data_IF_465385186036
#
_entry.id   IF_465385186036
#
_cell.length_a   1.000
_cell.length_b   1.000
_cell.length_c   1.000
_cell.angle_alpha   90.00
_cell.angle_beta   90.00
_cell.angle_gamma   90.00
#
_symmetry.space_group_name_H-M   'P 1'
#
loop_
_entity.id
_entity.type
_entity.pdbx_description
1 polymer ?
#
# COMPACT_ATOMS: atom_id res chain seq x y z
N UNK A 1 -16.68 39.38 -20.77
CA UNK A 1 -17.21 37.73 -21.43
C UNK A 1 -16.16 36.57 -20.19
N UNK A 2 -14.80 37.18 -20.75
CA UNK A 2 -13.68 36.48 -19.22
C UNK A 2 -14.17 36.05 -17.64
N UNK A 3 -14.96 37.30 -17.51
CA UNK A 3 -14.82 37.16 -15.73
C UNK A 3 -15.91 36.47 -15.49
N UNK A 4 -17.42 36.02 -16.75
CA UNK A 4 -18.50 35.38 -16.27
C UNK A 4 -18.24 33.95 -16.20
N UNK A 5 -17.43 33.31 -16.61
CA UNK A 5 -16.75 32.08 -16.83
C UNK A 5 -15.89 31.50 -15.99
N UNK A 6 -15.06 32.58 -15.07
CA UNK A 6 -14.65 32.29 -14.10
C UNK A 6 -14.99 32.65 -12.62
N UNK A 7 -15.91 33.21 -12.96
CA UNK A 7 -17.16 33.29 -11.45
C UNK A 7 -18.04 31.79 -11.20
N UNK A 8 -18.66 31.41 -12.11
CA UNK A 8 -19.46 30.22 -12.46
C UNK A 8 -18.54 28.97 -12.19
N UNK A 9 -16.94 28.86 -12.74
CA UNK A 9 -16.55 27.69 -12.17
C UNK A 9 -15.91 27.88 -10.70
N UNK A 10 -15.28 29.08 -10.39
CA UNK A 10 -15.62 29.40 -9.03
C UNK A 10 -16.79 28.47 -8.14
N UNK A 11 -17.95 28.92 -8.30
CA UNK A 11 -18.89 28.45 -7.66
C UNK A 11 -19.18 27.38 -7.71
N UNK A 12 -19.17 26.62 -8.71
CA UNK A 12 -19.65 25.65 -8.86
C UNK A 12 -17.83 24.47 -7.94
N UNK A 13 -16.86 24.96 -7.78
CA UNK A 13 -15.50 24.71 -7.29
C UNK A 13 -16.21 24.89 -5.87
N UNK A 14 -16.49 25.73 -5.17
CA UNK A 14 -17.04 26.31 -4.03
C UNK A 14 -17.94 25.26 -3.04
N UNK A 15 -18.96 25.03 -4.40
CA UNK A 15 -20.32 24.23 -3.79
C UNK A 15 -19.62 22.73 -3.87
N UNK A 16 -18.64 22.20 -4.71
CA UNK A 16 -18.26 20.73 -4.64
C UNK A 16 -17.20 20.69 -3.13
N UNK A 17 -16.25 22.26 -3.01
CA UNK A 17 -15.71 21.53 -1.57
C UNK A 17 -16.63 21.61 -0.49
N UNK A 18 -17.02 22.77 -0.08
CA UNK A 18 -18.07 22.71 0.54
C UNK A 18 -18.77 21.11 1.13
N UNK A 19 -19.51 20.73 -0.33
CA UNK A 19 -20.07 19.33 0.05
C UNK A 19 -19.21 17.81 0.39
N UNK A 20 -18.05 18.33 0.23
CA UNK A 20 -16.51 17.53 0.44
C UNK A 20 -16.17 17.03 2.13
N UNK A 21 -16.18 18.42 2.59
CA UNK A 21 -15.66 18.75 3.64
C UNK A 21 -16.44 17.47 4.67
N UNK A 22 -17.34 16.73 5.20
CA UNK A 22 -17.36 15.38 5.78
C UNK A 22 -16.23 14.81 5.49
N UNK A 23 -16.31 14.02 4.55
CA UNK A 23 -15.12 13.51 3.65
C UNK A 23 -13.81 13.59 3.99
N UNK A 24 -13.62 15.32 4.12
CA UNK A 24 -12.11 15.47 4.59
C UNK A 24 -11.63 15.51 5.86
N UNK A 25 -13.11 15.76 6.86
CA UNK A 25 -12.70 15.23 8.03
C UNK A 25 -12.37 14.01 8.90
N UNK A 26 -13.51 13.02 7.90
CA UNK A 26 -13.15 11.38 7.66
C UNK A 26 -11.84 11.31 7.23
N UNK A 27 -11.01 11.66 6.15
CA UNK A 27 -9.93 11.70 5.65
C UNK A 27 -8.64 12.24 6.57
N UNK A 28 -8.88 13.67 7.74
CA UNK A 28 -7.89 13.58 8.20
C UNK A 28 -7.69 12.14 9.86
N UNK A 29 -9.17 11.97 9.94
CA UNK A 29 -9.11 10.73 10.91
C UNK A 29 -8.64 9.66 11.28
N UNK A 30 -8.99 9.22 9.93
CA UNK A 30 -8.66 7.79 9.33
C UNK A 30 -7.08 8.03 8.54
N UNK A 31 -6.28 9.35 8.26
CA UNK A 31 -4.96 9.31 8.11
C UNK A 31 -4.35 9.18 9.22
N UNK A 32 -5.10 9.70 10.23
CA UNK A 32 -3.98 9.98 11.18
C UNK A 32 -3.64 8.21 12.19
N UNK A 33 -5.33 7.79 12.03
CA UNK A 33 -5.31 6.04 12.71
C UNK A 33 -4.21 5.19 11.62
N UNK A 34 -4.29 5.17 10.48
CA UNK A 34 -3.70 4.58 9.91
C UNK A 34 -1.65 5.00 9.75
N UNK A 35 -1.72 6.51 10.18
CA UNK A 35 -0.18 6.72 10.68
C UNK A 35 -0.26 6.18 11.70
N UNK A 36 -0.98 6.16 12.74
CA UNK A 36 -0.19 5.92 14.29
C UNK A 36 -0.39 3.74 14.06
N UNK A 37 -0.82 3.42 13.41
CA UNK A 37 -0.99 1.54 13.11
C UNK A 37 0.03 1.79 12.34
N UNK A 38 0.69 2.38 11.22
CA UNK A 38 1.73 2.06 10.60
C UNK A 38 2.92 2.49 11.08
N UNK A 39 3.27 3.50 12.08
CA UNK A 39 4.21 3.68 13.14
C UNK A 39 4.37 2.92 13.56
N UNK A 40 3.45 2.42 14.42
CA UNK A 40 3.61 0.99 15.80
C UNK A 40 3.84 -0.32 14.79
N UNK A 41 3.15 -0.46 13.80
CA UNK A 41 3.59 -1.79 13.04
C UNK A 41 5.00 -1.95 12.66
N UNK A 42 5.50 -0.40 11.93
CA UNK A 42 7.00 -0.35 11.99
C UNK A 42 8.19 -0.28 13.01
N UNK A 43 7.82 0.39 13.80
CA UNK A 43 8.66 -0.09 15.18
C UNK A 43 8.55 -1.61 16.10
N UNK A 44 7.42 -2.04 16.00
CA UNK A 44 7.21 -3.77 16.04
C UNK A 44 8.39 -4.61 15.51
N UNK A 45 8.72 -4.55 13.92
CA UNK A 45 9.33 -4.93 13.20
C UNK A 45 10.58 -4.84 13.58
N UNK A 46 11.05 -3.64 13.83
CA UNK A 46 12.38 -3.40 13.86
C UNK A 46 12.85 -3.84 15.09
N UNK A 47 12.22 -3.55 16.09
CA UNK A 47 12.65 -3.96 17.29
C UNK A 47 12.77 -5.10 18.08
N UNK A 48 11.91 -6.01 17.02
CA UNK A 48 12.52 -7.43 16.95
C UNK A 48 13.49 -8.19 16.32
N UNK A 49 14.35 -8.20 16.90
CA UNK A 49 15.65 -9.18 16.44
C UNK A 49 15.40 -10.16 15.55
N UNK A 50 14.50 -10.88 15.46
CA UNK A 50 13.85 -12.57 14.60
C UNK A 50 13.58 -11.30 13.76
N UNK A 51 12.31 -10.94 13.92
CA UNK A 51 11.96 -10.27 12.61
C UNK A 51 12.76 -9.79 11.36
N UNK A 52 13.44 -9.00 12.19
CA UNK A 52 14.28 -7.90 11.33
C UNK A 52 15.55 -8.52 10.76
N UNK A 53 15.88 -9.96 11.18
CA UNK A 53 16.63 -11.17 10.46
C UNK A 53 16.17 -11.65 9.40
N UNK A 54 14.84 -11.58 8.69
CA UNK A 54 14.26 -12.03 7.73
C UNK A 54 13.83 -11.08 6.76
N UNK A 55 14.73 -10.95 5.47
CA UNK A 55 14.99 -9.67 4.76
C UNK A 55 12.91 -9.84 3.71
N UNK A 56 12.32 -10.82 3.78
CA UNK A 56 10.20 -10.33 3.68
C UNK A 56 9.88 -9.37 4.77
N UNK A 57 10.35 -9.49 6.10
CA UNK A 57 9.69 -8.53 7.30
C UNK A 57 10.88 -6.85 7.06
N UNK A 58 11.73 -6.89 6.66
CA UNK A 58 12.33 -5.67 6.32
C UNK A 58 11.06 -5.38 5.09
N UNK A 59 11.17 -5.64 4.50
CA UNK A 59 10.35 -5.36 3.00
C UNK A 59 9.21 -5.05 3.53
N UNK A 60 8.16 -5.77 4.54
CA UNK A 60 6.96 -5.36 4.87
C UNK A 60 7.39 -4.30 6.16
N UNK A 61 8.40 -4.23 6.61
CA UNK A 61 8.38 -2.55 7.43
C UNK A 61 8.20 -1.33 6.52
N UNK A 62 9.18 -1.30 5.34
CA UNK A 62 9.25 -0.52 4.42
C UNK A 62 7.78 -0.42 3.76
N UNK A 63 7.02 -1.19 3.62
CA UNK A 63 5.75 -1.22 2.78
C UNK A 63 4.99 -0.60 3.83
N UNK A 64 4.92 -1.24 5.49
CA UNK A 64 4.43 -0.06 6.54
C UNK A 64 4.61 1.33 6.32
N UNK A 65 6.19 1.60 6.35
CA UNK A 65 6.74 2.94 5.49
C UNK A 65 5.80 3.91 5.00
N UNK A 66 5.52 3.05 3.45
CA UNK A 66 5.07 3.49 2.73
C UNK A 66 3.39 3.87 3.11
N UNK A 67 2.63 2.86 3.82
CA UNK A 67 1.56 3.55 3.93
C UNK A 67 1.26 4.62 4.94
N UNK A 68 2.69 4.52 6.11
CA UNK A 68 2.71 5.48 6.99
C UNK A 68 2.83 6.75 6.19
N UNK A 69 3.28 7.35 5.26
CA UNK A 69 3.95 8.30 4.03
C UNK A 69 2.43 9.30 3.90
N UNK A 70 1.59 7.78 2.96
CA UNK A 70 0.70 7.79 2.33
C UNK A 70 -0.80 8.95 3.12
N UNK A 71 -0.56 8.04 4.35
CA UNK A 71 -1.89 8.25 5.17
C UNK A 71 -1.61 9.45 5.92
N UNK A 72 0.07 10.15 6.16
CA UNK A 72 0.05 11.33 6.63
C UNK A 72 -0.05 12.65 5.27
N UNK A 73 -0.21 11.95 3.98
CA UNK A 73 -0.45 12.89 3.09
C UNK A 73 -1.77 12.71 3.21
N UNK A 74 -2.43 11.91 3.37
CA UNK A 74 -4.29 12.21 3.51
C UNK A 74 -4.42 12.86 4.48
N UNK A 75 -3.82 13.23 5.59
CA UNK A 75 -4.24 13.94 6.83
C UNK A 75 -3.90 15.00 5.94
N UNK A 76 -2.63 15.41 5.98
CA UNK A 76 -1.96 17.05 5.43
C UNK A 76 -2.97 17.30 4.50
N UNK A 77 -3.54 16.65 3.07
CA UNK A 77 -4.51 17.03 2.34
C UNK A 77 -5.58 17.33 3.05
N UNK A 78 -6.22 16.47 3.94
CA UNK A 78 -7.65 16.67 4.39
C UNK A 78 -7.23 18.20 5.09
N UNK A 79 -6.15 18.15 6.06
CA UNK A 79 -6.24 19.15 6.79
C UNK A 79 -5.64 20.69 5.96
N UNK A 80 -5.25 20.89 4.66
CA UNK A 80 -5.21 22.19 3.88
C UNK A 80 -6.49 22.23 3.24
N UNK A 81 -7.34 21.35 2.65
CA UNK A 81 -8.79 21.45 2.22
C UNK A 81 -9.48 22.26 3.16
N UNK A 82 -9.59 21.71 4.33
CA UNK A 82 -10.40 22.13 5.15
C UNK A 82 -9.82 24.04 5.93
N UNK A 83 -8.48 24.07 5.70
CA UNK A 83 -7.72 25.11 6.18
C UNK A 83 -8.21 26.05 5.10
N UNK A 84 -8.24 25.59 3.65
CA UNK A 84 -8.88 26.48 2.61
C UNK A 84 -9.58 26.95 2.84
N UNK A 85 -10.92 26.22 2.66
CA UNK A 85 -12.63 26.67 3.18
C UNK A 85 -12.72 27.32 4.08
N UNK A 86 -11.76 27.66 5.34
CA UNK A 86 -12.31 28.66 6.54
C UNK A 86 -11.26 29.95 5.88
N UNK A 87 -10.39 30.16 4.97
CA UNK A 87 -9.19 31.20 5.28
C UNK A 87 -9.72 31.95 3.76
N UNK A 88 -10.09 31.09 2.71
CA UNK A 88 -10.38 31.99 1.24
C UNK A 88 -11.81 32.10 0.45
N UNK A 89 -11.55 33.46 0.31
CA UNK A 89 -12.54 33.87 -0.37
C UNK A 89 -12.86 33.83 -1.19
N UNK A 90 -12.64 32.82 -2.23
CA UNK A 90 -12.91 32.82 -3.36
C UNK A 90 -11.76 32.63 -4.64
N UNK A 91 -9.83 32.92 -3.66
CA UNK A 91 -9.10 32.83 -4.60
C UNK A 91 -8.27 31.74 -5.29
N UNK A 92 -8.24 31.13 -6.76
CA UNK A 92 -8.35 29.88 -6.97
C UNK A 92 -6.33 29.66 -6.86
N UNK A 93 -6.12 28.54 -6.48
CA UNK A 93 -4.93 27.90 -6.71
C UNK A 93 -4.24 28.07 -7.79
N UNK A 94 -2.69 27.89 -7.74
CA UNK A 94 -2.45 27.18 -8.61
C UNK A 94 -1.64 25.82 -8.56
N UNK A 95 -1.60 24.95 -10.16
CA UNK A 95 -1.20 23.67 -10.48
C UNK A 95 0.09 23.09 -9.54
N UNK A 96 0.92 24.15 -9.54
CA UNK A 96 1.94 23.83 -8.37
C UNK A 96 1.48 23.61 -6.86
N UNK A 97 0.82 25.01 -6.15
CA UNK A 97 0.01 24.32 -5.63
C UNK A 97 -0.20 23.37 -4.81
N UNK A 98 -1.28 22.73 -5.79
CA UNK A 98 -1.99 21.71 -6.37
C UNK A 98 -1.37 20.36 -5.78
N UNK A 99 -0.01 20.72 -6.67
CA UNK A 99 0.81 19.44 -6.79
C UNK A 99 1.05 19.34 -5.31
N UNK A 100 1.72 19.93 -4.67
CA UNK A 100 2.52 19.94 -3.41
C UNK A 100 1.52 19.44 -2.78
N UNK A 101 0.75 19.47 -2.49
CA UNK A 101 -0.18 18.84 -1.51
C UNK A 101 -0.85 17.38 -1.77
N UNK A 102 -0.58 17.14 -2.87
CA UNK A 102 -0.82 15.43 -3.34
C UNK A 102 0.45 14.91 -3.25
N UNK A 103 1.98 16.28 -3.26
CA UNK A 103 3.36 15.01 -3.29
C UNK A 103 3.48 14.42 -2.09
N UNK A 104 3.24 14.36 -0.93
CA UNK A 104 3.20 13.62 0.25
C UNK A 104 2.26 12.15 0.25
N UNK A 105 1.23 11.62 -0.59
CA UNK A 105 0.13 11.25 -1.08
C UNK A 105 0.87 10.63 -1.64
N UNK A 106 0.62 11.08 -3.40
CA UNK A 106 1.47 10.30 -4.26
C UNK A 106 2.83 9.65 -3.78
N UNK A 107 3.69 10.37 -2.98
CA UNK A 107 5.26 9.54 -2.76
C UNK A 107 4.87 8.50 -2.14
N UNK A 108 3.87 8.29 -1.02
CA UNK A 108 3.78 7.05 0.01
C UNK A 108 3.15 5.88 -1.00
N UNK A 109 2.36 6.63 -1.95
CA UNK A 109 1.71 5.40 -3.07
C UNK A 109 2.22 4.98 -3.90
N UNK A 110 3.43 5.25 -4.25
CA UNK A 110 4.58 4.75 -4.85
C UNK A 110 5.67 4.16 -4.25
N UNK A 111 5.97 4.38 -2.91
CA UNK A 111 6.54 3.65 -2.13
C UNK A 111 5.84 2.07 -2.27
N UNK A 112 4.15 2.49 -1.54
CA UNK A 112 3.57 0.97 -1.84
C UNK A 112 3.66 -0.12 -3.01
N UNK A 113 3.16 1.01 -3.97
CA UNK A 113 3.45 -0.30 -5.14
C UNK A 113 5.14 -0.67 -5.27
N UNK A 114 6.53 0.01 -5.38
CA UNK A 114 7.85 -0.30 -5.81
C UNK A 114 8.06 -1.39 -4.95
N UNK A 115 7.67 -1.51 -3.41
CA UNK A 115 7.63 -2.50 -2.71
C UNK A 115 7.01 -3.20 -2.38
N UNK A 116 5.72 -3.37 -3.14
CA UNK A 116 4.75 -4.37 -3.57
C UNK A 116 5.41 -5.65 -4.78
N UNK A 117 6.34 -4.92 -5.66
CA UNK A 117 6.74 -5.65 -6.77
C UNK A 117 8.23 -6.06 -6.46
N UNK A 118 8.54 -5.21 -5.59
CA UNK A 118 10.19 -5.95 -5.31
C UNK A 118 9.64 -7.47 -3.57
N UNK A 119 8.67 -6.80 -2.99
CA UNK A 119 8.27 -8.33 -2.52
C UNK A 119 8.24 -9.55 -3.58
N UNK A 120 7.51 -8.97 -4.42
CA UNK A 120 6.49 -10.14 -5.62
C UNK A 120 7.98 -11.00 -6.12
N UNK A 121 8.81 -9.78 -6.75
CA UNK A 121 10.18 -9.88 -7.14
C UNK A 121 11.11 -11.36 -5.97
N UNK A 122 11.20 -10.17 -4.95
CA UNK A 122 11.99 -11.25 -3.65
C UNK A 122 11.76 -12.94 -3.56
N UNK A 123 9.86 -12.54 -3.80
CA UNK A 123 9.47 -14.29 -3.49
C UNK A 123 9.73 -15.16 -4.52
N UNK A 124 9.53 -14.51 -5.69
CA UNK A 124 9.74 -15.16 -7.05
C UNK A 124 11.49 -15.86 -6.82
N UNK A 125 12.15 -14.71 -6.55
CA UNK A 125 13.79 -15.63 -6.39
C UNK A 125 14.40 -16.62 -5.28
N UNK A 126 13.48 -16.54 -4.34
CA UNK A 126 13.53 -17.15 -3.19
C UNK A 126 13.01 -18.79 -3.70
N UNK A 127 11.74 -18.64 -4.17
CA UNK A 127 11.12 -19.69 -5.04
C UNK A 127 11.81 -20.60 -5.75
N UNK A 128 11.97 -19.84 -6.89
CA UNK A 128 12.54 -20.21 -8.59
C UNK A 128 14.23 -20.45 -8.11
N UNK A 129 14.92 -19.72 -7.20
CA UNK A 129 16.41 -19.95 -7.18
C UNK A 129 17.05 -19.46 -5.26
N UNK A 130 16.75 -20.72 -4.78
CA UNK A 130 17.30 -20.84 -3.98
C UNK A 130 18.17 -20.69 -3.51
N UNK A 131 18.94 -21.27 -4.41
CA UNK A 131 20.75 -21.42 -4.03
C UNK A 131 21.38 -20.04 -4.18
N UNK A 132 21.20 -19.55 -5.40
CA UNK A 132 21.29 -17.63 -5.24
C UNK A 132 20.88 -16.90 -3.99
N UNK A 133 19.75 -16.93 -3.62
CA UNK A 133 19.03 -16.85 -2.58
C UNK A 133 19.47 -17.06 -1.49
N UNK A 134 19.85 -18.10 -1.03
CA UNK A 134 20.86 -18.26 -0.02
C UNK A 134 22.52 -17.96 0.32
N UNK A 135 22.94 -17.24 -0.72
CA UNK A 135 23.78 -17.17 -0.46
C UNK A 135 23.93 -15.41 -0.39
N UNK A 136 23.29 -14.77 -1.15
CA UNK A 136 22.97 -13.37 -1.12
C UNK A 136 22.25 -13.24 0.43
N UNK A 137 22.30 -13.38 1.44
CA UNK A 137 21.69 -13.33 2.62
C UNK A 137 22.54 -12.03 3.33
N UNK A 138 23.17 -11.58 2.86
CA UNK A 138 23.97 -9.91 3.48
C UNK A 138 22.41 -9.32 2.94
N UNK A 139 23.21 -8.02 4.10
CA UNK A 139 22.37 -6.68 4.39
C UNK A 139 22.49 -5.51 2.93
N UNK A 140 23.59 -6.48 2.16
CA UNK A 140 23.66 -5.66 0.97
C UNK A 140 22.25 -5.91 0.15
N UNK A 141 21.92 -6.76 0.05
CA UNK A 141 20.94 -7.43 -1.00
C UNK A 141 19.06 -6.49 -0.67
N UNK A 142 18.65 -6.45 0.83
CA UNK A 142 17.96 -5.58 0.52
C UNK A 142 17.97 -4.35 0.38
N UNK A 143 18.98 -3.96 0.68
CA UNK A 143 19.72 -2.34 0.69
C UNK A 143 19.92 -2.02 -0.96
N UNK A 144 20.33 -2.71 -1.61
CA UNK A 144 20.03 -2.48 -3.23
C UNK A 144 18.70 -2.55 -3.88
N UNK A 145 18.03 -3.41 -3.61
CA UNK A 145 16.47 -3.30 -3.65
C UNK A 145 15.83 -1.69 -2.94
N UNK A 146 16.45 -1.18 -1.92
CA UNK A 146 15.55 -0.04 -1.70
C UNK A 146 16.32 1.00 -2.58
N UNK A 147 17.50 0.74 -2.88
CA UNK A 147 18.04 2.16 -3.90
C UNK A 147 17.76 1.92 -5.11
N UNK A 148 16.95 0.93 -5.40
CA UNK A 148 16.68 0.70 -6.65
C UNK A 148 15.26 1.64 -6.60
N UNK A 149 14.49 1.57 -5.44
CA UNK A 149 13.25 2.03 -5.04
C UNK A 149 13.39 3.71 -5.01
N UNK A 150 14.60 4.07 -4.42
CA UNK A 150 15.12 5.49 -4.28
C UNK A 150 15.39 6.00 -5.43
N UNK A 151 15.98 5.54 -6.42
CA UNK A 151 15.73 6.25 -7.60
C UNK A 151 14.96 6.10 -8.70
N UNK A 152 14.15 5.29 -8.81
CA UNK A 152 12.58 5.71 -9.07
C UNK A 152 11.71 6.49 -8.66
N UNK A 153 11.74 6.98 -7.30
CA UNK A 153 11.19 7.45 -6.16
C UNK A 153 11.64 9.33 -6.71
N UNK A 154 12.73 9.06 -6.98
CA UNK A 154 13.72 10.37 -7.60
C UNK A 154 13.11 10.75 -8.47
N UNK A 155 12.82 9.69 -9.37
CA UNK A 155 12.69 10.07 -11.16
C UNK A 155 11.30 10.44 -11.07
N UNK A 156 10.47 9.79 -10.42
CA UNK A 156 9.14 10.37 -10.60
C UNK A 156 8.79 11.49 -9.92
N UNK A 157 9.31 12.17 -8.86
CA UNK A 157 9.04 13.06 -7.85
C UNK A 157 9.55 14.53 -9.20
N UNK A 158 11.05 14.24 -9.79
CA UNK A 158 11.41 15.03 -10.31
C UNK A 158 10.79 15.26 -11.52
N UNK A 159 9.90 14.19 -12.10
CA UNK A 159 8.90 14.26 -13.63
C UNK A 159 7.55 14.95 -13.15
N UNK A 160 6.77 14.63 -11.63
CA UNK A 160 6.06 14.82 -11.29
C UNK A 160 6.34 16.95 -10.79
N UNK A 161 7.64 17.24 -10.45
CA UNK A 161 7.60 18.68 -10.41
C UNK A 161 7.61 19.11 -11.73
N UNK A 162 8.80 18.42 -12.86
CA UNK A 162 9.06 19.46 -14.58
C UNK A 162 7.41 19.65 -14.79
N UNK A 163 6.36 18.76 -14.64
CA UNK A 163 5.26 19.17 -15.37
C UNK A 163 4.27 20.07 -14.65
N UNK A 164 4.51 20.24 -13.76
CA UNK A 164 3.44 21.37 -12.98
C UNK A 164 4.13 22.86 -13.55
N UNK A 165 2.45 24.29 -13.06
CA UNK A 165 2.86 25.31 -13.81
C UNK A 165 2.15 26.04 -13.03
N UNK A 166 2.88 27.45 -12.95
CA UNK A 166 1.52 28.32 -12.48
C UNK A 166 0.50 28.55 -12.94
N UNK A 167 -0.18 27.78 -13.69
CA UNK A 167 -1.57 27.97 -14.29
C UNK A 167 -2.74 28.04 -13.27
N UNK A 168 -3.50 28.89 -12.51
CA UNK A 168 -4.77 28.93 -11.64
C UNK A 168 -5.86 28.02 -12.06
N UNK A 169 -5.99 27.27 -11.34
CA UNK A 169 -6.99 26.11 -11.43
C UNK A 169 -8.06 26.20 -10.39
N UNK A 170 -9.61 25.78 -10.69
CA UNK A 170 -11.02 25.77 -10.18
C UNK A 170 -10.70 25.25 -8.51
N UNK A 171 -10.68 24.12 -8.57
CA UNK A 171 -10.81 22.51 -8.25
C UNK A 171 -9.23 22.17 -8.15
N UNK A 172 -8.84 21.64 -7.23
CA UNK A 172 -7.62 20.78 -6.71
C UNK A 172 -8.09 19.09 -6.81
N UNK A 173 -7.62 18.77 -7.85
CA UNK A 173 -7.42 17.05 -7.37
C UNK A 173 -6.39 17.13 -8.18
N UNK A 174 -6.45 15.31 -7.84
CA UNK A 174 -5.18 14.50 -9.14
C UNK A 174 -4.24 15.15 -10.18
N UNK A 175 -5.94 15.23 -11.33
CA UNK A 175 -5.61 15.68 -12.32
C UNK A 175 -5.46 16.49 -12.77
N UNK A 176 -5.86 18.37 -12.42
CA UNK A 176 -5.50 19.15 -12.06
C UNK A 176 -3.87 19.70 -12.02
N UNK A 177 -3.54 18.74 -10.74
CA UNK A 177 -2.05 19.37 -9.83
C UNK A 177 -0.82 18.75 -11.16
N UNK A 178 -0.86 18.20 -12.37
CA UNK A 178 0.36 17.88 -13.55
C UNK A 178 -0.67 18.16 -14.94
N UNK A 179 0.11 18.14 -15.92
CA UNK A 179 0.06 18.13 -17.07
C UNK A 179 -0.56 16.67 -17.61
N UNK A 180 -1.57 16.80 -18.46
CA UNK A 180 -2.55 15.85 -18.33
C UNK A 180 -1.71 14.69 -19.13
N UNK A 181 -0.48 14.77 -20.13
CA UNK A 181 -0.18 13.46 -21.05
C UNK A 181 0.99 13.33 -19.45
N UNK A 182 1.56 14.04 -18.98
CA UNK A 182 2.15 13.50 -17.94
C UNK A 182 1.44 12.38 -16.76
N UNK A 183 0.44 12.83 -16.19
CA UNK A 183 -0.69 12.43 -15.25
C UNK A 183 -0.45 10.75 -16.33
N UNK A 184 -1.27 11.21 -17.26
CA UNK A 184 -1.45 9.66 -18.44
C UNK A 184 -0.39 8.31 -18.08
N UNK A 185 1.02 9.16 -18.36
CA UNK A 185 2.13 8.59 -18.66
C UNK A 185 2.76 8.07 -17.31
N UNK A 186 2.49 8.32 -16.23
CA UNK A 186 2.79 7.98 -14.86
C UNK A 186 1.45 7.39 -14.64
N UNK A 187 -0.11 6.90 -14.83
CA UNK A 187 -0.75 6.16 -14.37
C UNK A 187 -0.76 4.69 -15.23
N UNK A 188 -0.10 4.77 -16.80
CA UNK A 188 0.58 3.98 -17.42
C UNK A 188 1.29 3.11 -16.57
N UNK A 189 2.34 3.96 -16.10
CA UNK A 189 3.77 3.20 -15.53
C UNK A 189 3.27 2.60 -14.46
N UNK A 190 2.27 3.62 -13.69
CA UNK A 190 2.04 2.80 -12.25
C UNK A 190 0.84 1.29 -12.36
N UNK A 191 0.00 1.34 -13.35
CA UNK A 191 -1.10 0.52 -13.78
C UNK A 191 0.00 -1.22 -14.40
N UNK A 192 1.15 -0.60 -15.40
CA UNK A 192 2.16 -1.56 -15.47
C UNK A 192 2.75 -2.39 -14.57
N UNK A 193 2.95 -1.43 -13.47
CA UNK A 193 3.85 -2.03 -12.65
C UNK A 193 2.74 -2.84 -11.37
N UNK A 194 1.82 -2.35 -10.88
CA UNK A 194 0.67 -3.12 -10.44
C UNK A 194 0.24 -4.81 -10.96
N UNK A 195 0.25 -3.81 -12.26
CA UNK A 195 -0.02 -5.59 -13.19
C UNK A 195 0.91 -6.63 -13.24
N UNK A 196 1.86 -6.49 -13.41
CA UNK A 196 3.28 -7.52 -13.50
C UNK A 196 3.60 -8.08 -11.84
N UNK A 197 3.30 -7.22 -10.84
CA UNK A 197 2.85 -7.28 -9.43
C UNK A 197 2.26 -8.39 -9.13
N UNK A 198 0.64 -8.82 -9.72
CA UNK A 198 -0.48 -9.48 -9.73
C UNK A 198 0.23 -10.43 -10.61
N UNK A 199 1.05 -10.27 -11.46
CA UNK A 199 0.76 -11.55 -12.32
C UNK A 199 2.05 -12.60 -11.39
N UNK A 200 3.15 -12.01 -11.14
CA UNK A 200 3.99 -12.54 -9.89
C UNK A 200 3.52 -12.95 -9.30
N UNK A 201 2.59 -12.56 -8.32
CA UNK A 201 1.86 -13.30 -7.18
C UNK A 201 1.17 -14.38 -7.79
N UNK A 202 0.55 -14.62 -8.99
CA UNK A 202 -0.12 -15.60 -9.06
C UNK A 202 0.77 -16.92 -9.43
N UNK A 203 1.86 -16.64 -10.55
CA UNK A 203 2.66 -17.21 -10.41
C UNK A 203 3.27 -18.09 -9.49
N UNK A 204 3.52 -17.37 -8.35
CA UNK A 204 4.32 -17.66 -7.09
C UNK A 204 3.70 -18.55 -6.37
N UNK A 205 2.16 -17.97 -5.79
CA UNK A 205 1.28 -18.65 -5.34
C UNK A 205 0.88 -20.34 -6.18
N UNK A 206 0.59 -20.40 -7.37
CA UNK A 206 0.71 -21.16 -8.10
C UNK A 206 1.56 -22.62 -7.85
N UNK A 207 3.04 -21.84 -8.01
CA UNK A 207 4.11 -22.75 -7.77
C UNK A 207 3.70 -22.99 -6.20
N UNK A 208 4.06 -22.26 -5.37
CA UNK A 208 4.25 -22.63 -3.77
C UNK A 208 2.68 -23.43 -3.15
N UNK A 209 1.83 -23.92 -3.98
CA UNK A 209 1.00 -24.43 -3.85
C UNK A 209 1.55 -25.91 -4.23
N UNK A 210 2.02 -26.06 -5.51
CA UNK A 210 2.53 -27.52 -5.94
C UNK A 210 3.71 -27.79 -5.15
N UNK A 211 4.11 -26.77 -4.85
CA UNK A 211 5.37 -26.98 -3.96
C UNK A 211 5.10 -27.92 -2.36
N UNK A 212 4.13 -27.11 -1.74
CA UNK A 212 3.52 -27.59 -0.94
C UNK A 212 3.28 -28.89 -0.76
N UNK A 213 2.22 -29.68 -1.80
CA UNK A 213 1.77 -31.06 -2.48
C UNK A 213 3.10 -31.77 -2.65
N UNK A 214 3.92 -31.42 -3.27
CA UNK A 214 5.12 -32.54 -2.90
C UNK A 214 5.88 -32.97 -2.24
N UNK A 215 5.72 -31.57 -1.64
CA UNK A 215 6.44 -31.59 0.35
C UNK A 215 5.45 -32.68 1.18
N UNK A 216 4.84 -32.41 1.25
CA UNK A 216 3.28 -33.24 1.62
C UNK A 216 3.55 -34.96 1.36
N UNK A 217 4.44 -35.45 0.54
CA UNK A 217 4.78 -36.30 -0.14
C UNK A 217 5.49 -37.14 -0.23
N UNK A 218 6.73 -36.43 -0.38
CA UNK A 218 8.55 -36.67 -0.43
C UNK A 218 9.33 -36.11 0.93
N UNK A 219 8.95 -35.40 1.88
CA UNK A 219 9.45 -34.65 2.76
C UNK A 219 8.99 -34.53 4.02
N UNK A 220 9.88 -34.87 5.42
CA UNK A 220 9.79 -34.44 6.54
C UNK A 220 8.98 -33.43 7.14
N UNK A 221 8.02 -33.59 8.33
CA UNK A 221 7.24 -32.46 8.98
C UNK A 221 7.46 -31.33 9.35
N UNK A 222 8.68 -30.88 9.42
CA UNK A 222 9.65 -29.93 9.97
C UNK A 222 10.03 -29.01 8.43
N UNK A 223 10.13 -29.69 7.35
CA UNK A 223 9.95 -28.74 6.30
C UNK A 223 8.67 -28.59 5.36
N UNK A 224 7.80 -29.43 5.29
CA UNK A 224 6.55 -28.65 5.58
C UNK A 224 5.90 -27.71 6.22
N UNK A 225 6.25 -27.60 7.03
CA UNK A 225 5.73 -26.58 8.12
C UNK A 225 6.27 -25.33 7.73
N UNK A 226 7.62 -25.44 7.30
CA UNK A 226 8.72 -24.01 6.70
C UNK A 226 7.52 -23.47 5.41
N UNK A 227 7.32 -24.54 4.66
CA UNK A 227 7.12 -24.64 3.22
C UNK A 227 5.23 -23.71 3.37
N UNK A 228 5.00 -23.91 4.49
CA UNK A 228 3.21 -23.52 5.01
C UNK A 228 3.52 -22.33 5.36
N UNK A 229 4.51 -22.05 6.54
CA UNK A 229 4.53 -20.65 6.60
C UNK A 229 5.06 -19.38 5.88
N UNK A 230 5.95 -19.78 4.77
CA UNK A 230 6.49 -19.05 3.61
C UNK A 230 5.26 -18.81 2.29
N UNK A 231 4.29 -20.05 2.38
CA UNK A 231 3.22 -19.51 1.21
C UNK A 231 1.96 -18.76 2.36
N UNK A 232 1.66 -18.68 3.66
CA UNK A 232 0.75 -17.96 4.11
C UNK A 232 1.49 -16.58 4.07
N UNK A 233 3.02 -16.43 4.39
CA UNK A 233 3.18 -15.14 3.69
C UNK A 233 3.33 -14.66 2.64
N UNK A 234 3.53 -15.29 1.34
CA UNK A 234 3.19 -15.17 0.37
C UNK A 234 1.65 -14.39 -0.31
N UNK A 235 0.91 -15.56 0.41
CA UNK A 235 -0.83 -14.82 0.24
C UNK A 235 -1.49 -13.89 0.90
N UNK A 236 -0.31 -13.62 2.11
CA UNK A 236 -0.53 -12.78 2.64
C UNK A 236 -0.34 -11.49 2.07
N UNK A 237 1.09 -11.03 1.38
CA UNK A 237 1.73 -10.34 0.68
C UNK A 237 0.54 -10.02 -0.31
N UNK A 238 0.41 -11.39 -1.21
CA UNK A 238 -0.72 -10.99 -1.97
C UNK A 238 -1.69 -10.07 -2.19
N UNK A 239 -2.83 -10.91 -0.73
CA UNK A 239 -3.75 -10.17 -0.64
C UNK A 239 -3.94 -8.56 -0.59
N UNK A 240 -2.20 -8.11 0.31
CA UNK A 240 -2.69 -6.72 0.84
C UNK A 240 -2.59 -6.13 -0.40
N UNK A 241 -1.76 -6.15 -1.34
CA UNK A 241 -1.63 -6.10 -3.15
C UNK A 241 -2.84 -5.94 -3.47
N UNK A 242 -3.59 -6.98 -3.48
CA UNK A 242 -5.33 -7.26 -3.92
C UNK A 242 -5.65 -5.90 -3.88
N UNK A 243 -6.30 -5.77 -2.31
CA UNK A 243 -6.58 -4.85 -1.68
C UNK A 243 -5.92 -3.80 -1.98
N UNK A 244 -4.97 -3.22 -1.80
CA UNK A 244 -4.56 -1.80 -2.32
C UNK A 244 -5.23 -1.70 -4.01
N UNK A 245 -4.50 -2.51 -5.23
CA UNK A 245 -4.85 -2.51 -6.51
C UNK A 245 -6.27 -2.61 -6.62
N UNK A 246 -7.45 -3.24 -5.54
CA UNK A 246 -8.72 -3.05 -6.25
C UNK A 246 -9.39 -1.38 -5.37
N UNK A 247 -9.00 -0.81 -4.53
CA UNK A 247 -9.36 0.79 -4.06
C UNK A 247 -8.45 1.98 -4.39
N UNK A 248 -7.37 1.64 -5.00
CA UNK A 248 -6.30 2.40 -5.81
C UNK A 248 -7.59 1.91 -7.62
N UNK A 249 -8.17 1.09 -8.02
CA UNK A 249 -8.24 1.15 -9.37
C UNK A 249 -9.95 2.07 -9.37
N UNK A 250 -10.66 1.56 -8.24
CA UNK A 250 -11.87 2.20 -7.81
C UNK A 250 -11.81 3.75 -7.67
N UNK A 251 -11.21 3.98 -7.03
CA UNK A 251 -9.97 5.72 -6.48
C UNK A 251 -10.30 5.98 -8.48
N UNK A 252 -9.01 5.52 -9.20
CA UNK A 252 -8.89 6.49 -10.25
C UNK A 252 -9.85 6.10 -10.97
N UNK A 253 -11.42 5.06 -11.43
CA UNK A 253 -12.29 5.01 -11.85
C UNK A 253 -12.94 6.63 -11.78
N UNK A 254 -12.86 6.28 -10.49
CA UNK A 254 -14.38 7.41 -10.24
C UNK A 254 -13.47 8.84 -10.31
N UNK A 255 -11.89 8.82 -9.87
CA UNK A 255 -11.51 10.80 -10.38
C UNK A 255 -11.67 10.47 -11.69
N UNK A 256 -11.19 9.86 -12.65
CA UNK A 256 -10.99 9.85 -14.40
C UNK A 256 -12.91 10.04 -14.77
N UNK A 257 -13.65 9.71 -14.12
CA UNK A 257 -15.36 9.23 -14.59
C UNK A 257 -15.86 11.16 -14.49
N UNK A 258 -15.10 11.41 -12.89
CA UNK A 258 -15.50 12.80 -12.48
C UNK A 258 -15.35 13.94 -13.21
N UNK A 259 -14.40 13.80 -13.94
CA UNK A 259 -13.16 14.67 -14.68
C UNK A 259 -14.16 14.95 -16.22
N UNK A 260 -15.16 13.82 -16.73
CA UNK A 260 -16.31 13.45 -18.40
C UNK A 260 -17.31 14.05 -17.61
N UNK A 261 -17.90 14.13 -16.39
CA UNK A 261 -19.22 14.17 -15.70
C UNK A 261 -19.40 16.06 -15.72
N UNK A 262 -20.96 16.24 -16.19
CA UNK A 262 -20.67 17.83 -16.32
C UNK A 262 -21.99 18.16 -14.85
N UNK A 263 -22.56 17.27 -14.50
CA UNK A 263 -23.30 17.18 -13.25
C UNK A 263 -22.57 17.11 -11.45
N UNK A 264 -22.62 18.36 -11.12
CA UNK A 264 -22.30 18.89 -10.02
C UNK A 264 -22.69 17.60 -8.43
N UNK A 265 -23.96 17.26 -8.72
CA UNK A 265 -23.91 16.00 -7.49
C UNK A 265 -23.31 15.09 -8.10
N UNK A 266 -23.36 14.17 -9.19
CA UNK A 266 -22.57 13.19 -9.88
C UNK A 266 -20.81 13.36 -9.73
N UNK A 267 -20.50 14.61 -10.41
CA UNK A 267 -19.25 14.87 -9.91
C UNK A 267 -18.54 14.52 -8.23
N UNK A 268 -19.73 15.12 -7.14
CA UNK A 268 -19.39 15.45 -6.12
C UNK A 268 -19.67 13.69 -5.57
N UNK A 269 -20.62 12.71 -5.71
CA UNK A 269 -20.23 11.72 -5.44
C UNK A 269 -18.83 10.48 -6.03
N UNK A 270 -18.72 10.96 -6.89
CA UNK A 270 -17.12 10.45 -7.77
C UNK A 270 -16.75 10.65 -6.78
N UNK A 271 -16.29 12.22 -6.25
CA UNK A 271 -15.07 12.27 -5.28
C UNK A 271 -15.16 11.70 -4.31
N UNK A 272 -16.48 11.31 -3.63
CA UNK A 272 -16.36 10.79 -2.56
C UNK A 272 -16.32 9.41 -2.79
N UNK A 273 -16.32 8.90 -3.49
CA UNK A 273 -16.38 7.62 -3.77
C UNK A 273 -15.07 7.26 -4.33
N UNK A 274 -14.06 8.28 -5.03
CA UNK A 274 -12.97 8.57 -5.02
C UNK A 274 -11.59 7.98 -3.96
N UNK A 275 -12.33 8.69 -2.61
CA UNK A 275 -11.49 8.86 -1.67
C UNK A 275 -11.23 7.33 -1.14
N UNK A 276 -12.60 5.62 -1.87
CA UNK A 276 -11.93 4.72 -1.29
C UNK A 276 -10.91 4.14 -1.21
N UNK A 277 -10.02 4.81 -2.21
CA UNK A 277 -8.21 4.60 -1.90
C UNK A 277 -7.67 5.21 -0.74
N UNK A 278 -8.10 5.78 -0.17
CA UNK A 278 -8.01 6.06 1.06
C UNK A 278 -7.58 4.74 2.35
N UNK A 279 -8.33 4.24 1.82
CA UNK A 279 -8.51 3.16 2.86
C UNK A 279 -7.97 2.07 2.77
N UNK A 280 -7.16 2.03 1.67
CA UNK A 280 -6.04 1.40 1.41
C UNK A 280 -5.12 0.68 2.63
N UNK A 281 -4.60 1.75 3.00
CA UNK A 281 -4.03 1.33 3.96
C UNK A 281 -4.27 0.85 5.69
N UNK A 282 -5.33 1.29 5.75
CA UNK A 282 -6.37 0.40 6.69
C UNK A 282 -6.49 -0.88 6.70
N UNK A 283 -6.85 -1.19 5.15
CA UNK A 283 -7.28 -2.86 5.02
C UNK A 283 -5.56 -3.41 4.52
N UNK A 284 -5.17 -3.43 4.35
CA UNK A 284 -3.96 -3.51 4.04
C UNK A 284 -3.14 -3.73 5.40
N UNK A 285 -3.56 -3.11 6.48
CA UNK A 285 -2.90 -2.88 7.59
C UNK A 285 -3.47 -4.52 8.57
N UNK A 286 -4.84 -4.16 8.68
CA UNK A 286 -5.39 -5.37 8.85
C UNK A 286 -5.07 -7.18 8.35
N UNK A 287 -5.17 -6.95 7.06
CA UNK A 287 -4.61 -8.32 6.46
C UNK A 287 -3.70 -8.65 6.92
N UNK A 288 -2.26 -7.60 7.00
CA UNK A 288 -1.18 -7.73 7.51
C UNK A 288 -1.10 -8.22 9.36
N UNK A 289 -2.06 -7.77 9.97
CA UNK A 289 -1.96 -7.87 11.46
C UNK A 289 -3.06 -9.64 11.98
N UNK A 290 -4.32 -9.71 10.64
CA UNK A 290 -4.95 -10.97 11.13
C UNK A 290 -4.05 -12.53 10.66
N UNK A 291 -3.42 -12.34 9.10
CA UNK A 291 -2.82 -13.32 8.55
C UNK A 291 -1.38 -13.70 9.35
N UNK A 292 -0.83 -12.49 9.89
CA UNK A 292 1.04 -12.51 9.77
C UNK A 292 1.15 -13.34 11.82
N UNK A 293 1.12 -14.28 12.57
CA UNK A 293 1.36 -14.80 14.28
C UNK A 293 2.55 -13.88 14.55
N UNK A 294 3.50 -13.76 13.79
CA UNK A 294 4.81 -13.55 14.17
C UNK A 294 4.72 -11.94 14.49
N UNK A 295 3.99 -11.15 13.00
CA UNK A 295 4.05 -9.97 13.37
C UNK A 295 3.21 -9.24 14.80
N UNK A 296 1.82 -9.72 14.81
CA UNK A 296 0.73 -9.81 15.70
C UNK A 296 1.54 -9.91 17.31
N UNK A 297 2.31 -10.82 17.06
CA UNK A 297 2.88 -10.96 18.65
C UNK A 297 4.16 -9.95 19.01
N UNK A 298 4.61 -9.44 17.63
CA UNK A 298 5.91 -8.20 17.84
C UNK A 298 5.21 -7.05 18.47
N UNK A 299 3.67 -6.94 17.95
CA UNK A 299 2.69 -5.56 18.11
C UNK A 299 2.42 -5.58 19.41
N UNK A 300 2.36 -6.92 20.13
CA UNK A 300 1.72 -6.87 21.76
C UNK A 300 2.95 -7.37 22.75
N UNK A 301 4.43 -7.35 22.16
CA UNK A 301 5.28 -7.36 22.44
C UNK A 301 5.55 -6.24 23.24
N UNK A 302 5.18 -4.89 22.22
CA UNK A 302 5.57 -4.03 21.68
C UNK A 302 5.56 -2.92 23.18
N UNK A 303 3.30 -3.49 23.32
CA UNK A 303 2.83 -3.38 24.32
C UNK A 303 3.07 -3.48 25.51
N UNK A 304 3.87 -4.43 25.90
CA UNK A 304 4.10 -5.48 27.12
C UNK A 304 2.84 -6.40 27.42
N UNK A 305 1.98 -6.87 26.68
CA UNK A 305 0.41 -7.63 26.70
C UNK A 305 1.15 -9.23 26.37
N UNK A 306 1.36 -9.70 27.24
CA UNK A 306 1.57 -11.27 27.26
C UNK A 306 1.24 -11.75 26.19
N UNK A 307 1.60 -12.14 25.23
CA UNK A 307 1.33 -13.30 23.98
C UNK A 307 1.32 -14.90 25.20
N UNK A 308 0.15 -15.25 25.26
CA UNK A 308 0.15 -16.56 25.30
C UNK A 308 0.89 -17.37 24.40
N UNK A 309 1.50 -18.55 24.13
CA UNK A 309 2.59 -19.42 23.55
C UNK A 309 1.54 -19.35 22.20
N UNK A 310 2.09 -19.09 20.95
CA UNK A 310 1.70 -19.53 19.63
C UNK A 310 1.62 -21.33 20.11
N UNK A 311 0.45 -21.87 20.15
CA UNK A 311 0.46 -23.13 20.06
C UNK A 311 0.64 -23.35 18.38
N UNK A 312 1.63 -24.23 17.96
CA UNK A 312 1.56 -24.71 16.68
C UNK A 312 -0.09 -25.66 16.40
N UNK A 313 -0.92 -24.69 15.96
CA UNK A 313 -1.89 -25.69 15.37
C UNK A 313 -2.22 -27.32 15.53
N UNK A 314 -2.70 -28.27 16.45
CA UNK A 314 -3.10 -29.52 16.56
C UNK A 314 -2.87 -30.10 15.20
N UNK A 315 -1.49 -30.96 15.18
CA UNK A 315 -1.07 -31.76 14.15
C UNK A 315 -0.33 -33.14 15.18
N UNK A 316 -0.18 -32.81 16.22
CA UNK A 316 0.49 -33.44 16.23
C UNK A 316 -0.36 -35.05 17.27
N UNK A 317 -1.48 -34.85 16.99
CA UNK A 317 -2.58 -36.32 17.75
C UNK A 317 -3.16 -37.26 16.62
N UNK A 318 -2.19 -37.54 15.56
CA UNK A 318 -2.27 -38.80 15.32
C UNK A 318 -0.93 -39.26 14.45
N UNK A 319 0.17 -39.97 15.29
CA UNK A 319 1.30 -40.75 14.90
C UNK A 319 1.81 -41.22 16.24
N UNK A 320 1.14 -41.38 17.21
CA UNK A 320 1.63 -42.47 18.10
C UNK A 320 0.95 -43.65 18.29
N UNK A 321 -0.50 -43.60 17.81
CA UNK A 321 -0.93 -45.03 17.82
C UNK A 321 -0.49 -46.42 16.89
N UNK A 322 0.48 -45.88 15.99
CA UNK A 322 0.97 -46.87 14.74
C UNK A 322 2.08 -47.50 15.22
N UNK A 323 2.42 -47.97 16.46
CA UNK A 323 3.57 -48.89 17.05
C UNK A 323 3.34 -49.76 18.27
N UNK A 324 1.97 -50.53 18.28
CA UNK A 324 2.45 -51.84 19.22
C UNK A 324 1.83 -52.85 18.57
N UNK A 325 2.42 -53.15 17.76
CA UNK A 325 2.24 -54.49 17.14
C UNK A 325 3.44 -55.03 16.73
N UNK A 326 3.72 -55.98 17.41
CA UNK A 326 5.23 -57.22 16.59
C UNK A 326 6.14 -56.99 17.31
N UNK A 327 6.54 -57.83 18.58
CA UNK A 327 7.40 -58.30 19.16
C UNK A 327 6.70 -59.91 19.24
N UNK A 328 7.50 -60.72 18.44
CA UNK A 328 7.05 -61.97 18.63
C UNK A 328 7.95 -62.75 20.04
#
# INVERSE_FOLDING_TARGET
MANSHNESDLTSATNVLVSLRPVQYFDVTIGIVISLASATSIVAIFRDTTLRRKNAYILAGVLCFGYFVHSVGIAAKGMFALAYDSMRDGTMQTMQECANEWAVLVTGAEIIIDVSFLIAVDRCLAVFLPMFYRRRKNCWWPAGQLFIVFIHLVSAILRELAYTSDQPIPLCIILTGMDIHAFIGMMIEFNCIVALTIILYVVVIAWARHSIKKAAMYEGNAALQRKRLNWKLIVTMALNMTVYSMTMFIGNVCFTTAAFVETESAVTLLLILGEVDHLSGFFGLCVLFCRMGEFRAAVFRLFNRKVGSIQPSEGYRTDQSSNKTGIA
#
